data_IF_362162880626
#
_entry.id   IF_362162880626
#
_cell.length_a   1.000
_cell.length_b   1.000
_cell.length_c   1.000
_cell.angle_alpha   90.00
_cell.angle_beta   90.00
_cell.angle_gamma   90.00
#
_symmetry.space_group_name_H-M   'P 1'
#
loop_
_entity.id
_entity.type
_entity.pdbx_description
1 polymer ?
#
# COMPACT_ATOMS: atom_id res chain seq x y z
N UNK A 1 69.67 -16.65 18.16
CA UNK A 1 68.77 -17.05 17.41
C UNK A 1 68.08 -17.75 18.17
N UNK A 2 66.74 -17.45 18.32
CA UNK A 2 65.52 -17.55 19.02
C UNK A 2 64.46 -16.57 19.12
N UNK A 3 63.82 -15.75 18.21
CA UNK A 3 62.48 -15.06 18.42
C UNK A 3 61.67 -14.58 17.29
N UNK A 4 61.95 -15.57 16.13
CA UNK A 4 60.72 -15.36 15.03
C UNK A 4 60.01 -16.79 15.11
N UNK A 5 60.03 -17.91 15.91
CA UNK A 5 59.04 -18.78 16.11
C UNK A 5 57.64 -18.02 16.98
N UNK A 6 57.80 -17.47 17.14
CA UNK A 6 56.34 -16.63 18.13
C UNK A 6 55.55 -15.76 17.00
N UNK A 7 55.98 -15.62 16.04
CA UNK A 7 55.20 -14.39 15.43
C UNK A 7 54.15 -15.29 14.29
N UNK A 8 55.13 -16.03 13.72
CA UNK A 8 54.51 -17.25 12.30
C UNK A 8 53.64 -18.33 13.39
N UNK A 9 53.88 -18.19 14.40
CA UNK A 9 52.89 -19.20 15.11
C UNK A 9 51.71 -18.77 15.38
N UNK A 10 52.01 -17.66 15.96
CA UNK A 10 50.61 -16.51 16.19
C UNK A 10 49.62 -16.25 14.87
N UNK A 11 50.38 -16.05 13.78
CA UNK A 11 49.24 -15.66 12.84
C UNK A 11 48.87 -16.93 11.88
N UNK A 12 49.31 -18.35 12.21
CA UNK A 12 49.41 -19.63 11.76
C UNK A 12 47.88 -20.06 12.61
N UNK A 13 48.03 -19.39 13.87
CA UNK A 13 46.83 -20.08 14.91
C UNK A 13 45.60 -18.88 14.79
N UNK A 14 45.87 -17.79 14.38
CA UNK A 14 44.87 -16.81 13.88
C UNK A 14 43.95 -17.13 12.44
N UNK A 15 44.95 -17.42 11.84
CA UNK A 15 44.71 -18.16 10.42
C UNK A 15 43.66 -19.26 10.55
N UNK A 16 44.43 -20.37 11.28
CA UNK A 16 43.52 -21.38 11.76
C UNK A 16 42.09 -21.04 12.42
N UNK A 17 42.56 -20.47 13.39
CA UNK A 17 41.24 -19.86 14.07
C UNK A 17 39.97 -19.11 13.03
N UNK A 18 40.97 -18.37 11.83
CA UNK A 18 39.83 -18.52 10.84
C UNK A 18 39.50 -19.01 10.04
N UNK A 19 39.85 -20.27 9.74
CA UNK A 19 39.62 -21.21 8.81
C UNK A 19 38.66 -22.14 9.54
N UNK A 20 38.77 -22.08 11.05
CA UNK A 20 37.73 -23.34 12.11
C UNK A 20 36.30 -22.21 11.76
N UNK A 21 36.21 -20.56 11.35
CA UNK A 21 34.58 -20.73 11.74
C UNK A 21 33.89 -21.21 10.54
N UNK A 22 34.64 -21.77 9.49
CA UNK A 22 33.90 -22.10 7.71
C UNK A 22 33.39 -23.46 8.22
N UNK A 23 33.75 -24.15 8.72
CA UNK A 23 33.51 -26.02 8.70
C UNK A 23 31.82 -26.23 9.25
N UNK A 24 31.04 -25.88 9.54
CA UNK A 24 29.66 -26.06 10.12
C UNK A 24 28.28 -25.95 8.55
N UNK A 25 28.97 -25.20 7.92
CA UNK A 25 27.68 -24.86 6.79
C UNK A 25 27.67 -26.23 5.63
N UNK A 26 27.29 -26.90 5.45
CA UNK A 26 26.87 -28.36 4.54
C UNK A 26 26.10 -27.45 3.50
N UNK A 27 26.48 -27.66 1.88
CA UNK A 27 26.20 -26.94 0.58
C UNK A 27 25.56 -27.92 -0.20
N UNK A 28 24.38 -28.24 -0.43
CA UNK A 28 24.07 -28.80 -1.32
C UNK A 28 22.95 -28.41 -2.37
N UNK A 29 23.43 -28.16 -3.88
CA UNK A 29 22.88 -27.45 -4.98
C UNK A 29 22.24 -26.16 -4.13
N UNK A 30 21.59 -25.70 -4.33
CA UNK A 30 21.30 -24.25 -4.17
C UNK A 30 20.91 -23.97 -2.55
N UNK A 31 20.98 -24.97 -1.87
CA UNK A 31 21.01 -24.86 -0.17
C UNK A 31 21.67 -24.75 0.65
N UNK A 32 22.01 -23.88 1.21
CA UNK A 32 22.92 -23.70 2.56
C UNK A 32 22.34 -24.45 3.60
N UNK A 33 23.05 -25.62 4.29
CA UNK A 33 22.23 -26.14 5.40
C UNK A 33 22.90 -26.17 6.74
N UNK A 34 22.60 -25.27 7.82
CA UNK A 34 22.89 -26.15 9.33
C UNK A 34 21.90 -26.06 10.46
N UNK A 35 21.94 -25.78 11.33
CA UNK A 35 21.25 -26.01 12.49
C UNK A 35 20.39 -24.84 13.01
N UNK A 36 19.45 -24.81 13.02
CA UNK A 36 18.56 -23.68 13.50
C UNK A 36 19.03 -22.84 14.68
N UNK A 37 19.49 -23.77 15.65
CA UNK A 37 20.42 -22.81 17.01
C UNK A 37 21.64 -22.22 16.25
N UNK A 38 22.72 -22.61 15.08
CA UNK A 38 23.52 -22.40 14.49
C UNK A 38 22.87 -20.87 13.77
N UNK A 39 22.06 -21.12 12.85
CA UNK A 39 21.22 -19.87 12.75
C UNK A 39 20.97 -18.68 13.12
N UNK A 40 20.33 -19.28 14.37
CA UNK A 40 20.17 -17.87 15.61
C UNK A 40 22.08 -17.35 15.76
N UNK A 41 22.17 -17.92 16.45
CA UNK A 41 23.66 -17.85 17.32
C UNK A 41 24.35 -16.86 15.86
N UNK A 42 24.43 -17.25 14.41
CA UNK A 42 25.30 -16.48 13.61
C UNK A 42 24.64 -14.96 13.34
N UNK A 43 23.01 -15.49 13.19
CA UNK A 43 22.20 -14.05 13.21
C UNK A 43 22.51 -13.07 14.13
N UNK A 44 22.51 -13.39 15.62
CA UNK A 44 22.99 -12.74 16.90
C UNK A 44 23.74 -11.93 16.66
N UNK A 45 25.12 -12.45 15.66
CA UNK A 45 26.34 -11.27 15.43
C UNK A 45 26.15 -10.18 14.60
N UNK A 46 24.99 -10.05 13.87
CA UNK A 46 24.29 -9.29 12.98
C UNK A 46 23.80 -8.21 13.25
N UNK A 47 23.61 -6.90 12.75
CA UNK A 47 22.92 -6.00 13.18
C UNK A 47 21.53 -6.62 12.95
N UNK A 48 20.71 -5.51 13.92
CA UNK A 48 19.34 -5.53 13.51
C UNK A 48 18.58 -4.83 12.16
N UNK A 49 17.68 -4.84 11.41
CA UNK A 49 17.50 -4.06 10.50
C UNK A 49 16.94 -2.79 10.86
N UNK A 50 17.39 -2.11 10.40
CA UNK A 50 16.69 -0.38 10.62
C UNK A 50 15.58 -0.08 10.03
N UNK A 51 14.19 0.08 10.22
CA UNK A 51 13.03 1.26 10.19
C UNK A 51 13.79 2.55 9.54
N UNK A 52 14.00 2.29 7.79
CA UNK A 52 14.27 3.50 6.94
C UNK A 52 13.11 4.55 6.72
N UNK A 53 11.68 4.11 6.91
CA UNK A 53 10.50 5.25 6.85
C UNK A 53 9.38 4.55 7.46
N UNK A 54 9.28 4.95 8.71
CA UNK A 54 8.25 4.58 9.79
C UNK A 54 7.74 3.47 9.93
N UNK A 55 8.41 2.34 9.45
CA UNK A 55 7.77 1.32 8.93
C UNK A 55 7.46 0.60 8.52
N UNK A 56 7.28 1.35 7.20
CA UNK A 56 6.92 1.17 5.56
C UNK A 56 8.01 1.06 5.05
N UNK A 57 9.23 0.86 5.81
CA UNK A 57 10.17 0.62 4.24
C UNK A 57 11.66 -0.32 5.99
N UNK A 58 11.51 -1.04 5.63
CA UNK A 58 12.87 -1.81 6.70
C UNK A 58 14.58 -1.84 5.43
N UNK A 59 15.08 -1.97 6.49
CA UNK A 59 16.29 -2.30 5.75
C UNK A 59 16.31 -4.19 5.63
N UNK A 60 16.87 -4.07 4.12
CA UNK A 60 16.49 -5.54 3.20
C UNK A 60 15.36 -6.00 3.00
N UNK A 61 14.67 -5.10 2.92
CA UNK A 61 13.01 -5.53 2.32
C UNK A 61 13.03 -5.68 1.12
N UNK A 62 12.10 -6.57 0.21
CA UNK A 62 11.57 -5.69 -1.05
C UNK A 62 10.18 -5.43 -0.87
N UNK A 63 9.63 -4.12 -0.75
CA UNK A 63 8.94 -3.11 -0.21
C UNK A 63 7.66 -2.79 -1.36
N UNK A 64 6.74 -3.04 -1.66
CA UNK A 64 6.02 -2.28 -2.93
C UNK A 64 4.73 -1.19 -2.19
N UNK A 65 4.91 -0.38 -2.95
CA UNK A 65 4.14 0.92 -3.09
C UNK A 65 3.17 0.79 -4.74
N UNK A 66 2.04 0.82 -3.89
CA UNK A 66 1.19 0.95 -5.35
C UNK A 66 -0.37 2.19 -5.01
N UNK A 67 -1.33 2.55 -5.86
CA UNK A 67 -1.65 3.04 -5.81
C UNK A 67 -2.70 3.69 -7.24
N UNK A 68 -3.46 4.29 -7.24
CA UNK A 68 -4.49 4.48 -8.52
C UNK A 68 -3.12 5.73 -9.47
N UNK A 69 -3.54 6.12 -10.61
CA UNK A 69 -2.85 7.13 -10.85
C UNK A 69 -3.19 8.43 -10.51
N UNK A 70 -2.34 9.56 -10.63
CA UNK A 70 -2.27 10.94 -9.82
C UNK A 70 -2.52 10.67 -8.25
N UNK A 71 -2.50 9.63 -7.92
CA UNK A 71 -2.71 9.70 -6.23
C UNK A 71 -1.16 9.96 -5.64
N UNK A 72 -0.36 10.31 -6.40
CA UNK A 72 1.46 10.81 -5.85
C UNK A 72 2.12 10.02 -5.47
N UNK A 73 2.08 8.85 -5.83
CA UNK A 73 3.15 7.14 -5.87
C UNK A 73 4.56 7.88 -5.93
N UNK A 74 4.97 8.71 -6.87
CA UNK A 74 6.44 8.78 -7.43
C UNK A 74 6.62 10.39 -5.65
N UNK A 75 5.92 11.55 -5.94
CA UNK A 75 5.93 12.52 -4.71
C UNK A 75 6.36 11.42 -3.58
N UNK A 76 5.52 10.43 -3.15
CA UNK A 76 5.75 9.48 -1.60
C UNK A 76 7.05 9.15 -2.05
N UNK A 77 7.36 8.50 -3.30
CA UNK A 77 9.02 7.64 -3.23
C UNK A 77 9.81 8.79 -3.42
N UNK A 78 10.11 9.53 -3.70
CA UNK A 78 10.99 10.49 -4.19
C UNK A 78 10.97 11.46 -2.48
N UNK A 79 10.11 11.66 -1.85
CA UNK A 79 9.73 12.03 -0.47
C UNK A 79 10.59 10.84 0.49
N UNK A 80 10.48 9.90 0.29
CA UNK A 80 10.97 8.82 0.88
C UNK A 80 12.58 8.82 0.97
N UNK A 81 12.62 8.67 -0.37
CA UNK A 81 14.07 8.51 -0.65
C UNK A 81 14.94 9.60 -0.12
N UNK A 82 14.44 10.75 -0.22
CA UNK A 82 14.81 12.11 0.30
C UNK A 82 15.49 11.93 1.51
N UNK A 83 14.38 11.64 2.61
CA UNK A 83 14.04 11.40 4.17
C UNK A 83 15.60 10.36 3.75
N UNK A 84 15.80 9.42 3.16
CA UNK A 84 16.62 8.09 3.61
C UNK A 84 17.99 8.66 3.35
N UNK A 85 17.73 9.51 1.89
CA UNK A 85 19.14 10.37 1.55
C UNK A 85 20.14 11.15 2.92
N UNK A 86 19.49 11.87 3.62
CA UNK A 86 19.89 12.24 4.74
C UNK A 86 20.63 11.78 5.56
N UNK A 87 20.70 10.24 5.79
CA UNK A 87 22.05 9.20 6.29
C UNK A 87 22.23 8.52 5.48
N UNK A 88 21.84 8.19 4.26
CA UNK A 88 22.13 6.53 3.79
C UNK A 88 22.16 7.06 2.08
N UNK A 89 23.11 6.28 1.15
CA UNK A 89 23.10 6.58 -0.23
C UNK A 89 21.71 5.66 -0.66
N UNK A 90 20.98 6.59 -1.68
CA UNK A 90 19.87 5.81 -2.34
C UNK A 90 19.81 6.24 -3.64
N UNK A 91 19.29 5.05 -4.22
CA UNK A 91 19.43 5.44 -6.24
C UNK A 91 17.25 4.91 -6.31
N UNK A 92 17.36 6.43 -6.94
CA UNK A 92 16.12 6.21 -7.28
C UNK A 92 15.62 6.43 -9.10
N UNK A 93 15.25 5.21 -9.32
CA UNK A 93 15.44 4.65 -10.95
C UNK A 93 14.07 5.28 -11.39
N UNK A 94 14.07 6.63 -12.06
CA UNK A 94 13.07 7.16 -12.67
C UNK A 94 12.29 6.59 -14.06
N UNK A 95 11.96 6.30 -14.30
CA UNK A 95 11.22 5.22 -15.68
C UNK A 95 9.97 5.99 -16.07
N UNK A 96 9.52 7.13 -15.83
CA UNK A 96 8.57 7.75 -15.86
C UNK A 96 8.80 9.44 -16.06
N UNK A 97 9.74 10.21 -16.07
CA UNK A 97 9.80 11.58 -15.44
C UNK A 97 11.07 12.03 -16.49
N UNK A 98 10.96 12.84 -17.14
CA UNK A 98 12.40 13.46 -17.62
C UNK A 98 12.68 14.62 -16.82
N UNK A 99 14.02 14.76 -16.71
CA UNK A 99 14.99 15.74 -16.02
C UNK A 99 14.44 16.88 -15.90
N UNK A 100 13.51 17.49 -17.21
CA UNK A 100 13.04 18.63 -16.89
C UNK A 100 11.43 19.01 -15.92
N UNK A 101 11.07 17.65 -16.64
CA UNK A 101 10.07 17.05 -15.54
C UNK A 101 10.00 17.14 -13.92
N UNK A 102 11.05 16.17 -13.91
CA UNK A 102 11.43 16.41 -12.40
C UNK A 102 11.84 17.50 -11.79
N UNK A 103 12.44 18.94 -12.64
CA UNK A 103 13.24 19.92 -12.13
C UNK A 103 11.90 20.81 -11.81
N UNK A 104 11.18 21.00 -13.00
CA UNK A 104 10.01 21.32 -12.45
C UNK A 104 8.90 21.40 -11.65
N UNK A 105 8.77 20.09 -11.40
CA UNK A 105 8.09 19.52 -9.75
C UNK A 105 8.68 19.85 -8.61
N UNK A 106 10.43 20.31 -8.75
CA UNK A 106 10.76 20.70 -7.25
C UNK A 106 11.52 21.76 -7.66
N UNK A 107 10.61 22.94 -8.26
CA UNK A 107 11.04 24.10 -8.34
C UNK A 107 9.91 25.17 -8.59
N UNK A 108 10.00 25.81 -7.49
CA UNK A 108 8.66 27.25 -7.43
C UNK A 108 9.31 27.75 -8.61
N UNK A 109 7.81 28.30 -9.19
CA UNK A 109 8.16 29.24 -10.70
C UNK A 109 7.93 30.48 -10.00
N UNK A 110 7.13 30.96 -9.05
CA UNK A 110 7.00 32.17 -8.65
C UNK A 110 7.99 32.34 -7.75
N UNK A 111 8.46 32.12 -6.98
CA UNK A 111 9.83 32.38 -6.32
C UNK A 111 11.17 31.85 -7.01
N UNK A 112 11.03 31.40 -8.13
CA UNK A 112 12.93 30.71 -8.62
C UNK A 112 13.32 29.88 -8.25
N UNK A 113 12.90 29.49 -6.47
CA UNK A 113 13.58 28.56 -5.71
C UNK A 113 13.77 27.23 -6.42
N UNK A 114 14.60 26.72 -6.46
CA UNK A 114 15.07 25.46 -6.17
C UNK A 114 14.79 24.36 -4.93
N UNK A 115 14.44 23.38 -5.00
CA UNK A 115 14.46 22.26 -3.77
C UNK A 115 15.70 21.92 -3.69
N UNK A 116 16.84 21.39 -2.68
CA UNK A 116 17.71 21.17 -2.80
C UNK A 116 17.78 20.00 -2.39
N UNK A 117 18.10 19.08 -2.80
CA UNK A 117 18.02 17.07 -2.43
C UNK A 117 19.14 17.12 -1.51
N UNK A 118 19.68 16.18 -1.01
CA UNK A 118 21.12 15.74 -0.44
C UNK A 118 21.44 15.18 -1.35
N UNK A 119 23.11 15.25 -1.49
CA UNK A 119 23.78 14.46 -2.20
C UNK A 119 23.98 13.33 -2.12
N UNK A 120 23.60 12.48 -1.14
CA UNK A 120 23.19 10.82 -1.19
C UNK A 120 22.22 10.45 -2.06
N UNK A 121 21.55 11.39 -2.45
CA UNK A 121 20.26 10.90 -3.53
C UNK A 121 20.40 11.33 -5.11
N UNK A 122 20.82 10.16 -5.44
CA UNK A 122 21.18 9.81 -6.98
C UNK A 122 19.73 9.25 -7.20
N UNK A 123 19.44 10.05 -8.54
CA UNK A 123 18.23 9.72 -9.68
C UNK A 123 19.27 9.54 -11.25
N UNK A 124 18.74 7.69 -11.22
CA UNK A 124 18.99 7.44 -12.40
C UNK A 124 17.98 7.77 -13.68
N UNK A 125 17.81 8.19 -14.52
CA UNK A 125 17.03 8.29 -15.68
C UNK A 125 17.26 6.69 -17.05
N UNK A 126 16.19 6.39 -17.67
CA UNK A 126 16.48 5.85 -18.76
C UNK A 126 17.34 6.46 -19.84
N UNK A 127 18.09 6.33 -20.50
CA UNK A 127 18.69 7.21 -21.42
C UNK A 127 18.14 6.18 -22.91
N UNK A 128 17.40 6.90 -24.05
CA UNK A 128 16.51 6.34 -24.86
C UNK A 128 17.85 6.09 -26.11
N UNK A 129 18.99 6.60 -25.76
CA UNK A 129 20.16 6.31 -27.13
C UNK A 129 21.06 4.97 -26.32
N UNK A 130 20.73 4.49 -25.59
CA UNK A 130 21.02 2.96 -24.74
C UNK A 130 20.17 2.05 -24.44
N UNK A 131 18.92 1.88 -25.12
CA UNK A 131 17.78 1.42 -24.89
C UNK A 131 18.33 -0.24 -25.96
N UNK A 132 18.69 -0.58 -25.31
CA UNK A 132 18.72 -2.17 -26.71
C UNK A 132 16.84 -3.01 -26.54
N UNK A 133 16.72 -3.51 -27.66
CA UNK A 133 15.48 -3.96 -28.06
C UNK A 133 15.78 -5.80 -27.73
N UNK A 134 16.79 -6.03 -27.88
CA UNK A 134 17.53 -7.29 -27.47
C UNK A 134 17.53 -7.52 -25.82
N UNK A 135 16.94 -8.54 -25.39
CA UNK A 135 16.91 -8.92 -23.66
C UNK A 135 16.71 -7.65 -22.66
N UNK A 136 15.97 -6.98 -22.69
CA UNK A 136 15.88 -5.53 -22.54
C UNK A 136 15.61 -6.06 -20.55
N UNK A 137 14.83 -6.73 -20.44
CA UNK A 137 14.86 -6.74 -18.77
C UNK A 137 16.31 -7.37 -18.20
N UNK A 138 17.17 -7.77 -19.07
CA UNK A 138 18.58 -8.68 -18.07
C UNK A 138 19.54 -7.21 -17.96
N UNK A 139 19.47 -6.01 -19.18
CA UNK A 139 20.20 -5.59 -19.50
C UNK A 139 19.61 -4.36 -17.93
N UNK A 140 18.48 -4.04 -18.17
CA UNK A 140 18.28 -3.17 -16.86
C UNK A 140 18.54 -3.46 -15.64
N UNK A 141 18.04 -4.90 -15.17
CA UNK A 141 18.83 -5.49 -13.94
C UNK A 141 20.17 -4.97 -13.50
N UNK A 142 21.20 -5.61 -14.81
CA UNK A 142 22.42 -5.26 -14.72
C UNK A 142 22.94 -3.75 -14.84
N UNK A 143 22.36 -3.32 -15.20
CA UNK A 143 22.25 -1.81 -15.02
C UNK A 143 21.86 -0.64 -13.86
N UNK A 144 20.75 -1.61 -13.43
CA UNK A 144 20.53 -1.56 -11.53
C UNK A 144 21.76 -1.97 -11.13
N UNK A 145 21.71 -2.84 -10.94
CA UNK A 145 23.58 -3.48 -10.17
C UNK A 145 24.77 -2.41 -9.97
N UNK A 146 24.84 -2.06 -11.50
CA UNK A 146 25.90 -1.31 -11.96
C UNK A 146 25.81 0.22 -11.20
N UNK A 147 24.68 0.57 -11.64
CA UNK A 147 23.97 2.34 -10.80
C UNK A 147 24.29 2.04 -9.49
N UNK A 148 23.74 1.04 -8.65
CA UNK A 148 23.95 0.83 -7.16
C UNK A 148 25.46 0.49 -6.66
N UNK A 149 26.21 -0.16 -7.81
CA UNK A 149 27.93 -0.37 -7.32
C UNK A 149 28.26 0.99 -7.44
N UNK A 150 27.68 1.71 -8.52
CA UNK A 150 29.04 2.79 -8.67
C UNK A 150 28.27 4.20 -7.50
N UNK A 151 27.38 3.93 -7.40
CA UNK A 151 26.51 5.05 -6.50
C UNK A 151 26.71 4.27 -4.76
N UNK A 152 27.03 3.45 -4.99
CA UNK A 152 27.18 2.55 -3.43
C UNK A 152 25.67 2.50 -2.77
N UNK A 153 24.70 2.71 -3.05
CA UNK A 153 23.26 2.85 -3.03
C UNK A 153 22.84 1.59 -2.56
N UNK A 154 22.80 1.45 -1.19
CA UNK A 154 22.19 -0.07 -0.58
C UNK A 154 20.64 0.42 -0.78
N UNK A 155 19.83 1.53 -0.82
CA UNK A 155 18.19 1.77 -1.00
C UNK A 155 17.92 1.77 -3.09
N UNK A 156 17.56 1.05 -3.00
CA UNK A 156 16.91 1.21 -4.61
C UNK A 156 15.40 1.12 -5.00
N UNK A 157 14.85 2.06 -5.19
CA UNK A 157 13.87 2.86 -5.67
C UNK A 157 13.27 2.25 -7.18
N UNK A 158 12.47 1.82 -7.58
CA UNK A 158 12.14 1.99 -8.85
C UNK A 158 10.50 1.90 -9.63
N UNK A 159 10.74 3.14 -9.53
CA UNK A 159 9.27 3.71 -10.06
C UNK A 159 9.33 4.05 -11.90
N UNK A 160 8.71 3.26 -12.51
CA UNK A 160 7.68 1.76 -12.25
C UNK A 160 7.68 0.52 -12.93
N UNK A 161 7.38 -0.65 -12.15
CA UNK A 161 7.65 -1.71 -12.42
C UNK A 161 6.84 -1.75 -13.93
N UNK A 162 5.80 -1.48 -14.07
CA UNK A 162 5.22 -1.44 -15.39
C UNK A 162 5.94 -1.51 -16.62
N UNK A 163 6.68 -0.48 -17.09
CA UNK A 163 7.52 0.11 -18.11
C UNK A 163 8.64 -1.31 -17.98
N UNK A 164 8.74 -1.79 -17.10
CA UNK A 164 9.92 -3.09 -17.53
C UNK A 164 9.19 -3.97 -17.50
N UNK A 165 8.09 -4.34 -17.60
CA UNK A 165 6.90 -5.64 -18.05
C UNK A 165 6.40 -5.34 -18.99
N UNK A 166 6.23 -4.24 -19.86
CA UNK A 166 5.23 -4.16 -20.90
C UNK A 166 5.10 -4.43 -21.46
N UNK A 167 6.48 -5.57 -22.18
CA UNK A 167 5.86 -6.47 -23.43
C UNK A 167 4.91 -8.02 -22.64
N UNK A 168 4.90 -8.03 -21.54
CA UNK A 168 4.49 -9.05 -20.59
C UNK A 168 3.35 -9.25 -20.32
N UNK A 169 1.85 -9.40 -21.61
CA UNK A 169 0.83 -9.58 -20.27
C UNK A 169 0.88 -11.33 -19.76
N UNK A 170 2.20 -12.37 -20.09
CA UNK A 170 2.08 -12.91 -19.19
C UNK A 170 2.98 -12.73 -17.48
N UNK A 171 2.74 -13.14 -17.03
CA UNK A 171 2.50 -12.85 -15.32
C UNK A 171 4.24 -13.70 -15.04
N UNK A 172 4.45 -14.56 -15.73
CA UNK A 172 5.73 -15.99 -15.58
C UNK A 172 7.02 -14.49 -15.82
N UNK A 173 6.72 -13.42 -16.50
CA UNK A 173 8.28 -12.40 -17.17
C UNK A 173 8.40 -11.84 -15.49
N UNK A 174 7.56 -11.59 -15.00
CA UNK A 174 7.80 -10.52 -14.12
C UNK A 174 8.04 -11.36 -12.97
N UNK A 175 7.50 -12.36 -12.59
CA UNK A 175 7.97 -13.52 -11.52
C UNK A 175 9.72 -13.81 -12.36
N UNK A 176 10.05 -13.94 -12.98
CA UNK A 176 11.55 -13.96 -13.09
C UNK A 176 12.12 -12.89 -13.11
N UNK A 177 11.98 -11.58 -13.39
CA UNK A 177 12.19 -10.27 -13.38
C UNK A 177 12.59 -9.86 -11.81
N UNK A 178 11.08 -10.21 -10.57
CA UNK A 178 11.56 -10.32 -9.27
C UNK A 178 12.02 -11.29 -8.29
N UNK A 179 12.62 -12.22 -9.15
CA UNK A 179 13.34 -13.53 -8.62
C UNK A 179 14.75 -12.93 -9.16
N UNK A 180 15.48 -12.42 -9.85
CA UNK A 180 16.77 -11.74 -10.74
C UNK A 180 16.74 -10.92 -9.40
N UNK A 181 16.00 -9.41 -9.00
CA UNK A 181 16.27 -8.32 -8.41
C UNK A 181 16.87 -8.63 -6.89
N UNK A 182 15.07 -9.81 -6.41
CA UNK A 182 16.07 -10.89 -4.84
C UNK A 182 17.15 -11.42 -5.06
N UNK A 183 18.04 -11.77 -6.01
CA UNK A 183 18.96 -12.43 -6.54
C UNK A 183 20.52 -11.24 -6.11
N UNK A 184 19.99 -10.27 -6.32
CA UNK A 184 20.57 -9.04 -6.63
C UNK A 184 20.70 -8.41 -5.04
N UNK A 185 19.63 -8.41 -4.36
CA UNK A 185 19.15 -8.14 -3.08
C UNK A 185 20.15 -8.75 -1.80
N UNK A 186 20.22 -10.35 -2.13
CA UNK A 186 20.49 -10.99 -1.51
C UNK A 186 21.84 -10.63 -1.10
N UNK A 187 22.39 -10.91 -2.77
CA UNK A 187 23.96 -10.22 -2.97
C UNK A 187 24.40 -9.57 -2.70
N UNK A 188 23.99 -8.36 -2.51
CA UNK A 188 24.57 -6.78 -2.31
C UNK A 188 23.66 -6.37 -0.82
N UNK A 189 22.92 -6.67 0.00
CA UNK A 189 22.33 -6.74 0.91
C UNK A 189 21.40 -5.30 0.49
N UNK A 190 20.89 -5.20 -0.63
CA UNK A 190 19.86 -4.21 -0.68
C UNK A 190 18.48 -4.09 -0.38
N UNK A 191 17.91 -2.59 -0.42
CA UNK A 191 16.62 -2.94 0.61
C UNK A 191 16.51 -2.40 -1.43
N UNK A 192 14.73 -2.68 -1.21
CA UNK A 192 13.76 -2.76 -2.52
C UNK A 192 12.76 -2.18 -1.91
N UNK A 193 12.60 -0.97 -2.69
CA UNK A 193 11.37 0.00 -2.99
C UNK A 193 11.28 0.02 -4.34
N UNK A 194 9.75 -0.79 -4.88
CA UNK A 194 9.12 -0.77 -6.24
C UNK A 194 7.57 -0.38 -6.01
N UNK A 195 7.61 0.68 -6.67
CA UNK A 195 6.77 1.55 -7.49
C UNK A 195 5.55 0.79 -8.28
N UNK A 196 4.37 0.20 -8.36
CA UNK A 196 3.50 -0.16 -9.22
C UNK A 196 2.09 0.55 -8.96
N UNK A 197 1.62 0.23 -10.44
CA UNK A 197 0.43 1.00 -10.71
C UNK A 197 -1.13 0.22 -10.56
N UNK A 198 -1.91 0.36 -10.23
CA UNK A 198 -3.22 -0.13 -9.94
C UNK A 198 -4.19 0.43 -11.19
N UNK A 199 -4.93 -0.98 -11.79
CA UNK A 199 -6.22 -0.35 -12.41
C UNK A 199 -7.06 0.56 -11.23
N UNK A 200 -8.03 2.00 -12.11
CA UNK A 200 -8.61 2.72 -11.10
C UNK A 200 -9.78 2.12 -10.35
N UNK A 201 -9.99 2.72 -8.92
CA UNK A 201 -10.71 1.64 -8.10
C UNK A 201 -11.97 2.27 -7.64
N UNK A 202 -12.74 1.59 -7.10
CA UNK A 202 -14.15 2.19 -6.69
C UNK A 202 -13.40 2.56 -5.00
N UNK A 203 -13.88 4.30 -5.16
CA UNK A 203 -13.42 4.47 -3.64
C UNK A 203 -14.53 4.57 -2.70
N UNK A 204 -15.78 3.54 -2.91
CA UNK A 204 -16.62 3.17 -2.13
C UNK A 204 -16.15 1.76 -1.34
N UNK A 205 -14.61 0.92 -1.96
CA UNK A 205 -14.13 -0.08 -1.17
C UNK A 205 -12.55 -0.01 -0.05
N UNK A 206 -12.55 -0.55 0.99
CA UNK A 206 -11.49 -0.74 0.93
C UNK A 206 -9.75 -0.90 0.42
N UNK A 207 -9.09 -0.49 0.66
CA UNK A 207 -7.60 -1.14 -0.27
C UNK A 207 -7.46 -2.70 0.24
N UNK A 208 -7.46 -3.32 -0.24
CA UNK A 208 -6.87 -4.77 -0.27
C UNK A 208 -5.94 -5.32 -0.87
N UNK A 209 -5.30 -6.14 -0.28
CA UNK A 209 -4.11 -7.03 -1.84
C UNK A 209 -4.19 -7.12 -2.71
N UNK A 210 -5.86 -7.45 -2.88
CA UNK A 210 -6.37 -7.83 -4.54
C UNK A 210 -6.34 -6.98 -5.30
N UNK A 211 -6.09 -5.58 -4.71
CA UNK A 211 -6.12 -4.18 -5.77
C UNK A 211 -4.41 -3.82 -6.75
N UNK A 212 -3.38 -4.42 -5.74
CA UNK A 212 -2.54 -4.96 -6.73
C UNK A 212 -2.65 -5.38 -7.92
N UNK A 213 -2.23 -4.87 -9.55
CA UNK A 213 -2.22 -5.13 -10.38
C UNK A 213 -1.20 -6.35 -10.77
N UNK A 214 -1.71 -6.90 -11.75
CA UNK A 214 -1.02 -8.07 -12.67
C UNK A 214 -0.01 -9.10 -11.92
N UNK A 215 -0.36 -9.71 -11.19
CA UNK A 215 -0.76 -10.58 -10.30
C UNK A 215 -0.54 -11.11 -8.99
N UNK A 216 -1.31 -12.23 -8.62
CA UNK A 216 -0.78 -12.80 -7.19
C UNK A 216 0.00 -13.43 -6.95
N UNK A 217 0.98 -13.57 -8.00
CA UNK A 217 2.47 -14.02 -8.40
C UNK A 217 3.45 -12.67 -7.59
N UNK A 218 2.99 -11.83 -8.06
CA UNK A 218 3.94 -10.74 -7.78
C UNK A 218 4.13 -10.59 -6.09
N UNK A 219 2.99 -10.42 -6.08
CA UNK A 219 2.32 -10.29 -4.08
C UNK A 219 3.64 -11.05 -3.59
N UNK A 220 3.75 -12.24 -3.92
CA UNK A 220 4.46 -13.63 -2.26
C UNK A 220 5.70 -13.25 -2.80
N UNK A 221 6.49 -12.11 -3.58
CA UNK A 221 8.04 -11.65 -3.56
C UNK A 221 7.80 -10.56 -2.65
N UNK A 222 7.14 -10.00 -2.51
CA UNK A 222 7.15 -8.20 -1.49
C UNK A 222 7.19 -8.82 0.06
N UNK A 223 8.23 -8.30 0.74
CA UNK A 223 7.97 -8.64 2.09
C UNK A 223 6.81 -7.52 2.77
N UNK A 224 6.87 -6.15 2.57
CA UNK A 224 5.97 -5.15 2.86
C UNK A 224 5.30 -4.87 1.76
N UNK A 225 4.00 -4.51 1.82
CA UNK A 225 3.37 -3.90 0.63
C UNK A 225 2.36 -2.69 1.34
N UNK A 226 2.27 -1.58 0.77
CA UNK A 226 1.46 -0.28 1.30
C UNK A 226 1.10 0.52 -0.09
N UNK A 227 -0.28 1.38 0.24
CA UNK A 227 -0.88 1.74 -0.67
C UNK A 227 -1.39 2.77 -0.38
N UNK A 228 -1.18 3.81 -0.97
CA UNK A 228 -1.68 5.43 -1.38
C UNK A 228 -3.59 5.43 -2.00
N UNK A 229 -4.18 5.68 -0.95
CA UNK A 229 -5.37 5.81 -0.71
C UNK A 229 -6.14 7.39 -1.19
N UNK A 230 -7.04 7.88 -2.33
CA UNK A 230 -7.36 9.31 -2.02
C UNK A 230 -8.74 8.76 -1.24
N UNK A 231 -8.85 10.24 -0.53
CA UNK A 231 -10.07 10.06 0.22
C UNK A 231 -11.06 10.91 -0.53
N UNK A 232 -12.16 10.19 -0.62
CA UNK A 232 -13.73 10.32 -1.22
C UNK A 232 -14.11 11.87 -0.87
N UNK A 233 -14.14 12.22 0.70
CA UNK A 233 -14.03 13.50 1.15
C UNK A 233 -13.48 14.87 0.51
N UNK A 234 -12.05 15.02 0.06
CA UNK A 234 -11.27 15.61 -0.32
C UNK A 234 -9.96 15.15 -1.40
N UNK A 235 -9.89 15.35 -2.24
CA UNK A 235 -9.26 14.40 -3.00
C UNK A 235 -7.83 15.51 -3.10
N UNK A 236 -7.22 15.85 -2.64
CA UNK A 236 -6.14 16.60 -1.49
C UNK A 236 -5.69 15.34 -0.91
N UNK A 237 -6.29 14.97 0.22
CA UNK A 237 -6.40 14.51 1.32
C UNK A 237 -6.19 12.61 0.73
N UNK A 238 -4.95 12.46 0.90
CA UNK A 238 -4.22 11.03 0.85
C UNK A 238 -4.07 10.34 2.07
N UNK A 239 -4.44 8.67 1.58
CA UNK A 239 -4.13 7.74 2.90
C UNK A 239 -3.14 6.66 2.86
N UNK A 240 -3.10 6.13 3.82
CA UNK A 240 -0.76 5.10 3.47
C UNK A 240 -1.87 4.26 4.47
N UNK A 241 -2.19 2.93 3.71
CA UNK A 241 -2.54 1.62 4.71
C UNK A 241 -1.17 0.31 3.67
N UNK A 242 -1.09 0.07 5.13
CA UNK A 242 -0.19 -1.09 4.82
C UNK A 242 -1.66 -2.81 4.63
N UNK A 243 -1.03 -3.25 3.26
CA UNK A 243 -1.84 -4.11 2.95
C UNK A 243 -1.30 -5.97 3.05
N UNK A 244 0.05 -5.67 3.46
CA UNK A 244 0.94 -6.76 3.55
C UNK A 244 2.25 -6.47 4.81
N UNK A 245 2.17 -7.50 5.43
CA UNK A 245 3.48 -6.97 6.58
C UNK A 245 4.10 -8.63 6.77
N UNK A 246 5.25 -9.12 7.04
CA UNK A 246 5.88 -10.56 6.80
C UNK A 246 6.56 -10.59 8.28
N UNK A 247 7.67 -9.59 8.51
CA UNK A 247 8.25 -9.42 9.64
C UNK A 247 7.67 -9.30 11.31
N UNK A 248 7.26 -7.89 10.48
CA UNK A 248 6.60 -7.36 12.06
C UNK A 248 5.02 -7.47 11.69
N UNK A 249 4.28 -6.69 13.06
CA UNK A 249 3.07 -6.21 12.76
C UNK A 249 2.49 -5.15 12.10
N UNK A 250 0.96 -5.23 12.04
CA UNK A 250 0.43 -4.15 10.96
C UNK A 250 0.79 -2.94 12.04
N UNK A 251 1.64 -2.08 11.50
CA UNK A 251 1.19 -0.21 11.93
C UNK A 251 -0.11 0.08 11.27
N UNK A 252 0.06 0.24 9.90
CA UNK A 252 -0.72 1.20 9.61
C UNK A 252 -1.98 0.34 9.00
N UNK A 253 -3.02 -0.28 9.53
CA UNK A 253 -3.89 -1.15 9.02
C UNK A 253 -5.37 -0.31 8.85
N UNK A 254 -6.28 -0.79 8.74
CA UNK A 254 -7.62 -0.09 8.11
C UNK A 254 -8.16 0.76 9.13
N UNK A 255 -7.91 0.49 10.37
CA UNK A 255 -8.67 1.60 11.44
C UNK A 255 -7.22 2.64 11.86
N UNK A 256 -6.03 2.49 11.60
CA UNK A 256 -5.16 3.38 11.51
C UNK A 256 -3.95 3.97 10.39
N UNK A 257 -5.00 4.15 9.25
CA UNK A 257 -4.19 4.91 8.14
C UNK A 257 -3.48 6.44 8.58
N UNK A 258 -2.11 6.28 7.68
CA UNK A 258 -1.73 7.59 8.07
C UNK A 258 -2.05 8.34 7.00
N UNK A 259 -2.63 9.71 7.59
CA UNK A 259 -3.31 10.95 6.57
C UNK A 259 -2.30 11.86 6.48
N UNK A 260 -2.26 11.93 5.16
CA UNK A 260 -1.88 13.36 4.40
C UNK A 260 -2.30 14.21 3.67
N UNK A 261 -1.71 15.59 3.54
CA UNK A 261 -2.13 16.41 2.04
C UNK A 261 -1.09 16.42 1.05
N UNK A 262 -1.22 16.63 0.12
CA UNK A 262 0.03 17.02 -0.85
C UNK A 262 0.11 18.45 -0.70
N UNK A 263 0.80 19.03 -0.63
CA UNK A 263 1.52 20.41 -0.11
C UNK A 263 2.33 20.70 -1.18
N UNK A 264 2.64 22.20 -1.78
CA UNK A 264 3.91 22.64 -2.14
C UNK A 264 4.76 23.97 -1.12
N UNK A 265 5.58 23.19 -0.68
CA UNK A 265 5.78 24.37 0.48
C UNK A 265 7.35 25.25 -0.92
N UNK A 266 7.33 26.26 -0.99
CA UNK A 266 8.59 26.90 -2.02
C UNK A 266 9.28 26.31 -3.09
N UNK A 267 8.45 25.21 -3.82
CA UNK A 267 9.04 24.30 -4.80
C UNK A 267 9.59 22.85 -4.30
N UNK A 268 8.64 22.25 -2.87
CA UNK A 268 8.99 21.04 -2.38
C UNK A 268 7.70 20.63 -2.48
N UNK A 269 7.45 19.86 -3.32
CA UNK A 269 6.09 19.06 -3.62
C UNK A 269 6.24 17.45 -2.59
N UNK A 270 5.21 17.73 -2.07
CA UNK A 270 5.68 16.32 -0.76
C UNK A 270 4.11 16.15 0.43
N UNK A 271 4.42 15.06 0.88
CA UNK A 271 3.14 15.01 1.93
C UNK A 271 3.30 15.31 3.14
N UNK A 272 2.59 16.10 3.21
CA UNK A 272 2.80 16.77 4.69
C UNK A 272 1.81 15.70 5.32
N UNK A 273 2.20 15.39 6.91
CA UNK A 273 1.38 14.24 7.60
C UNK A 273 0.15 15.14 8.44
N UNK A 274 -0.97 14.69 8.31
CA UNK A 274 -1.98 15.26 8.82
C UNK A 274 -2.38 14.91 10.26
N UNK A 275 -1.99 13.47 10.43
CA UNK A 275 -2.37 12.38 11.65
C UNK A 275 -3.16 11.39 11.20
N UNK A 276 -3.45 10.33 11.74
CA UNK A 276 -4.11 8.94 12.00
C UNK A 276 -5.74 9.20 12.15
N UNK A 277 -5.77 8.28 11.15
CA UNK A 277 -7.47 7.88 11.15
C UNK A 277 -8.11 6.70 10.39
N UNK A 278 -9.36 6.40 10.68
CA UNK A 278 -9.98 5.16 9.61
C UNK A 278 -9.79 5.29 8.34
N UNK A 279 -9.67 4.30 7.87
CA UNK A 279 -9.67 4.35 6.23
C UNK A 279 -11.44 4.00 5.84
N UNK A 280 -12.49 3.70 6.84
CA UNK A 280 -13.60 4.06 6.41
C UNK A 280 -14.23 5.62 6.38
N UNK A 281 -13.21 6.31 7.13
CA UNK A 281 -13.28 7.95 7.13
C UNK A 281 -13.06 8.58 5.77
N UNK A 282 -12.29 7.87 4.72
CA UNK A 282 -12.03 8.45 3.74
C UNK A 282 -12.67 7.27 2.82
N UNK A 283 -13.61 6.79 2.53
CA UNK A 283 -14.25 6.03 1.69
C UNK A 283 -15.77 6.84 1.24
N UNK A 284 -15.98 6.34 -0.27
CA UNK A 284 -17.18 7.24 -0.41
C UNK A 284 -18.35 6.02 0.15
N UNK A 285 -19.06 7.25 0.91
CA UNK A 285 -20.29 6.78 0.89
C UNK A 285 -21.56 6.39 -0.12
N UNK A 286 -22.25 4.97 0.12
CA UNK A 286 -22.55 3.99 -0.94
C UNK A 286 -23.89 4.78 -0.91
N UNK A 287 -24.33 5.08 -2.05
CA UNK A 287 -25.84 5.59 -2.42
C UNK A 287 -26.85 4.27 -1.82
N UNK A 288 -28.27 4.97 -1.32
CA UNK A 288 -28.97 3.70 -1.08
C UNK A 288 -29.40 2.64 -2.46
N UNK A 289 -29.24 4.06 -3.79
CA UNK A 289 -29.62 3.11 -5.04
C UNK A 289 -28.41 1.93 -5.12
N UNK A 290 -27.29 2.51 -4.83
CA UNK A 290 -25.88 1.46 -5.18
C UNK A 290 -26.21 0.10 -4.23
N UNK A 291 -26.63 0.65 -2.94
CA UNK A 291 -26.65 -0.48 -2.32
C UNK A 291 -27.62 -1.37 -2.68
N UNK A 292 -28.97 -0.72 -3.00
CA UNK A 292 -30.23 -1.92 -3.58
C UNK A 292 -30.13 -2.23 -4.90
N UNK A 293 -28.81 -2.12 -5.77
CA UNK A 293 -28.34 -2.56 -6.72
C UNK A 293 -27.36 -4.04 -6.50
N UNK A 294 -26.70 -3.28 -5.29
CA UNK A 294 -25.74 -4.36 -5.17
C UNK A 294 -26.28 -5.35 -4.65
N UNK A 295 -27.29 -5.13 -3.39
CA UNK A 295 -27.89 -6.63 -3.14
C UNK A 295 -28.88 -7.15 -3.94
N UNK A 296 -29.87 -6.79 -4.96
CA UNK A 296 -29.97 -7.11 -6.20
C UNK A 296 -29.36 -8.17 -7.08
N UNK A 297 -27.54 -7.76 -7.16
CA UNK A 297 -26.49 -8.61 -7.66
C UNK A 297 -26.46 -9.66 -7.13
N UNK A 298 -25.77 -9.28 -5.93
CA UNK A 298 -26.13 -10.90 -4.59
C UNK A 298 -26.83 -11.90 -5.07
N UNK A 299 -28.58 -11.41 -5.01
CA UNK A 299 -29.71 -11.83 -5.00
C UNK A 299 -29.51 -12.69 -6.18
N UNK A 300 -29.42 -12.12 -7.56
CA UNK A 300 -29.08 -12.94 -8.46
C UNK A 300 -28.47 -13.85 -8.53
N UNK A 301 -27.15 -13.94 -8.52
CA UNK A 301 -26.20 -14.59 -8.16
C UNK A 301 -26.38 -15.70 -7.08
N UNK A 302 -26.88 -15.90 -6.28
CA UNK A 302 -27.47 -16.98 -5.40
C UNK A 302 -28.78 -17.53 -5.92
N UNK A 303 -29.62 -16.88 -6.61
CA UNK A 303 -30.94 -17.41 -7.61
C UNK A 303 -30.05 -18.24 -8.80
N UNK A 304 -28.78 -17.90 -9.47
CA UNK A 304 -28.09 -18.96 -10.43
C UNK A 304 -27.53 -19.95 -9.47
N UNK A 305 -27.56 -20.05 -8.27
CA UNK A 305 -26.69 -21.31 -7.47
C UNK A 305 -25.64 -21.55 -7.16
N UNK A 306 -25.11 -19.91 -7.34
CA UNK A 306 -23.69 -20.01 -6.59
C UNK A 306 -23.62 -20.15 -5.20
N UNK A 307 -22.46 -20.45 -4.88
CA UNK A 307 -22.27 -20.77 -3.14
C UNK A 307 -22.11 -19.19 -2.16
N UNK A 308 -22.50 -18.76 -1.16
CA UNK A 308 -22.13 -18.13 -0.45
C UNK A 308 -20.60 -17.68 -0.67
N UNK A 309 -19.31 -18.59 -1.29
CA UNK A 309 -18.28 -18.16 -0.78
C UNK A 309 -17.57 -17.75 -2.40
N UNK A 310 -18.44 -18.52 -4.00
CA UNK A 310 -17.92 -17.90 -4.97
C UNK A 310 -18.72 -16.37 -4.68
N UNK A 311 -19.76 -16.09 -3.86
CA UNK A 311 -20.27 -14.56 -4.27
C UNK A 311 -19.84 -13.66 -3.26
N UNK A 312 -19.30 -13.74 -2.23
CA UNK A 312 -17.89 -13.47 -1.44
C UNK A 312 -16.83 -12.90 -2.50
N UNK A 313 -16.30 -13.67 -3.31
CA UNK A 313 -15.06 -13.92 -3.79
C UNK A 313 -15.53 -12.80 -4.96
N UNK A 314 -16.74 -13.09 -5.36
CA UNK A 314 -17.30 -12.17 -7.08
C UNK A 314 -17.79 -10.78 -6.49
N UNK A 315 -18.10 -10.60 -5.38
CA UNK A 315 -18.77 -9.01 -4.73
C UNK A 315 -17.93 -8.79 -4.14
N UNK A 316 -16.37 -9.00 -3.49
CA UNK A 316 -15.22 -8.94 -2.73
C UNK A 316 -16.04 -8.25 -1.41
N UNK A 317 -16.57 -9.03 -0.82
CA UNK A 317 -17.20 -8.80 0.16
C UNK A 317 -17.31 -10.09 1.51
N UNK A 318 -17.29 -9.74 2.90
CA UNK A 318 -17.16 -11.34 3.64
C UNK A 318 -18.43 -12.11 3.60
N UNK A 319 -18.01 -13.45 3.05
CA UNK A 319 -19.11 -14.79 3.57
C UNK A 319 -20.29 -13.99 4.43
N UNK A 320 -20.25 -13.74 5.56
CA UNK A 320 -21.00 -13.26 6.83
C UNK A 320 -21.93 -12.25 6.42
N UNK A 321 -21.39 -11.09 5.60
CA UNK A 321 -21.89 -9.52 4.88
C UNK A 321 -22.91 -10.39 3.84
N UNK A 322 -22.00 -11.20 2.97
CA UNK A 322 -23.44 -11.59 2.37
C UNK A 322 -24.59 -12.93 2.45
N UNK A 323 -24.09 -13.47 3.41
CA UNK A 323 -25.14 -14.11 3.92
C UNK A 323 -26.17 -13.47 4.50
N UNK A 324 -25.59 -12.59 5.32
CA UNK A 324 -26.73 -11.61 5.97
C UNK A 324 -27.36 -11.22 5.30
N UNK A 325 -26.99 -10.23 4.07
CA UNK A 325 -27.96 -9.79 2.96
C UNK A 325 -28.90 -10.82 2.19
N UNK A 326 -28.38 -11.85 1.87
CA UNK A 326 -29.65 -12.44 1.53
C UNK A 326 -30.67 -13.10 2.46
N UNK A 327 -30.35 -13.59 3.66
CA UNK A 327 -31.37 -13.40 4.51
C UNK A 327 -32.14 -12.28 4.90
N UNK A 328 -31.52 -11.32 5.22
CA UNK A 328 -32.44 -9.74 5.24
C UNK A 328 -33.45 -9.68 3.56
N UNK A 329 -33.27 -10.34 2.74
CA UNK A 329 -33.74 -9.55 1.44
C UNK A 329 -34.61 -11.00 1.26
N UNK A 330 -34.40 -11.93 2.09
CA UNK A 330 -35.45 -13.42 1.85
C UNK A 330 -36.34 -12.78 2.53
N UNK A 331 -36.18 -12.58 3.66
CA UNK A 331 -37.12 -12.16 5.03
C UNK A 331 -37.49 -10.91 4.28
N UNK A 332 -37.41 -9.74 3.68
CA UNK A 332 -38.35 -8.89 3.19
C UNK A 332 -39.06 -9.63 2.29
N UNK A 333 -38.70 -10.25 1.35
CA UNK A 333 -39.73 -11.16 0.39
C UNK A 333 -41.04 -11.38 1.23
N UNK A 334 -40.60 -12.55 1.83
CA UNK A 334 -41.64 -13.63 2.77
C UNK A 334 -42.50 -12.25 3.23
N UNK A 335 -41.95 -10.70 4.12
CA UNK A 335 -42.49 -10.24 4.82
C UNK A 335 -43.87 -9.14 3.80
N UNK A 336 -43.33 -9.13 2.28
CA UNK A 336 -44.26 -8.55 1.24
C UNK A 336 -45.12 -9.27 0.71
N UNK A 337 -44.82 -10.75 0.70
CA UNK A 337 -45.87 -11.93 0.35
C UNK A 337 -47.33 -11.75 1.52
N UNK A 338 -46.94 -10.90 2.68
CA UNK A 338 -47.94 -11.61 3.86
C UNK A 338 -48.98 -10.54 4.00
N UNK A 339 -48.67 -9.36 3.29
CA UNK A 339 -49.41 -8.07 3.60
C UNK A 339 -50.81 -8.45 2.00
N UNK A 340 -51.03 -9.40 1.79
CA UNK A 340 -52.06 -9.34 0.72
C UNK A 340 -53.55 -9.79 1.46
N UNK A 341 -54.05 -8.83 1.73
CA UNK A 341 -55.15 -9.04 2.57
C UNK A 341 -56.58 -9.53 0.89
N UNK A 342 -57.17 -11.04 1.18
CA UNK A 342 -58.17 -11.39 0.83
C UNK A 342 -59.24 -10.46 0.80
N UNK A 343 -59.42 -9.74 -0.50
CA UNK A 343 -61.16 -8.82 -0.75
C UNK A 343 -62.39 -9.83 -0.74
N UNK A 344 -62.88 -9.82 0.33
CA UNK A 344 -64.33 -10.13 0.82
C UNK A 344 -65.47 -9.69 1.03
N UNK A 345 -65.82 -8.60 -0.11
CA UNK A 345 -67.25 -8.15 0.36
C UNK A 345 -68.37 -9.02 0.91
N UNK A 346 -68.79 -8.59 2.10
CA UNK A 346 -70.28 -8.31 2.21
C UNK A 346 -70.89 -8.13 3.44
N UNK A 347 -71.26 -7.20 3.53
CA UNK A 347 -72.97 -6.82 4.36
C UNK A 347 -73.12 -6.40 5.58
N UNK A 348 -73.88 -5.55 5.88
CA UNK A 348 -74.48 -5.13 6.63
C UNK A 348 -74.35 -4.75 8.45
N UNK A 349 -74.60 -3.50 8.47
CA UNK A 349 -75.60 -2.58 9.63
C UNK A 349 -75.81 -3.14 10.90
N UNK A 350 -75.53 -1.98 12.10
CA UNK A 350 -75.97 -2.27 13.06
C UNK A 350 -75.62 -1.72 14.75
N UNK A 351 -75.80 -0.76 14.85
CA UNK A 351 -76.10 0.59 16.18
C UNK A 351 -74.98 0.54 16.92
N UNK A 352 -74.64 2.37 17.36
CA UNK A 352 -74.57 2.71 18.10
C UNK A 352 -74.15 2.28 19.76
N UNK A 353 -73.53 3.17 20.62
CA UNK A 353 -73.39 3.20 21.87
C UNK A 353 -72.20 3.69 22.79
N UNK A 354 -71.89 5.36 22.78
CA UNK A 354 -71.71 5.48 24.34
C UNK A 354 -70.67 6.11 24.27
N UNK A 355 -69.40 7.49 23.94
CA UNK A 355 -69.98 8.47 24.83
C UNK A 355 -68.53 8.28 26.44
N UNK A 356 -67.68 8.77 26.26
CA UNK A 356 -67.21 10.17 26.58
C UNK A 356 -65.83 10.21 27.83
N UNK A 357 -65.21 11.44 28.12
CA UNK A 357 -63.62 11.96 27.29
C UNK A 357 -62.19 12.51 27.91
N UNK A 358 -61.40 12.72 27.51
CA UNK A 358 -60.62 13.72 28.38
C UNK A 358 -58.87 13.82 27.59
N UNK A 359 -58.90 15.37 27.51
CA UNK A 359 -57.83 15.67 28.14
C UNK A 359 -56.52 15.33 28.16
N UNK A 360 -55.61 16.30 27.28
CA UNK A 360 -54.26 16.98 27.50
C UNK A 360 -53.77 17.61 26.44
N UNK A 361 -53.37 19.24 26.63
CA UNK A 361 -52.87 20.20 25.43
C UNK A 361 -51.19 19.64 25.25
N UNK A 362 -50.75 20.48 24.40
CA UNK A 362 -49.28 20.75 24.33
C UNK A 362 -49.24 22.38 24.19
N UNK A 363 -48.32 22.84 25.24
CA UNK A 363 -47.95 24.13 25.49
C UNK A 363 -46.40 24.68 24.38
N UNK A 364 -46.63 25.76 23.99
CA UNK A 364 -45.66 26.69 23.71
C UNK A 364 -44.20 25.79 23.14
N UNK A 365 -43.62 26.72 22.35
CA UNK A 365 -42.76 27.61 22.04
C UNK A 365 -41.03 27.60 22.72
N UNK A 366 -39.96 27.11 22.04
CA UNK A 366 -39.16 27.79 21.99
C UNK A 366 -38.17 27.98 20.78
N UNK A 367 -38.82 29.09 19.99
CA UNK A 367 -37.66 29.58 18.71
C UNK A 367 -35.93 29.85 19.39
N UNK A 368 -35.30 29.93 19.33
CA UNK A 368 -33.74 30.37 19.26
C UNK A 368 -33.32 30.32 17.42
N UNK A 369 -33.22 31.82 17.73
CA UNK A 369 -32.51 32.74 16.10
C UNK A 369 -31.71 33.12 17.33
N UNK A 370 -29.96 32.78 16.84
CA UNK A 370 -28.97 33.72 16.75
C UNK A 370 -28.21 34.40 15.73
N UNK A 371 -28.18 35.71 15.81
CA UNK A 371 -27.82 36.21 15.25
C UNK A 371 -26.39 36.27 14.96
N UNK A 372 -25.65 36.42 13.74
CA UNK A 372 -24.25 36.61 13.67
C UNK A 372 -23.76 38.26 13.31
N UNK A 373 -23.34 38.75 13.89
CA UNK A 373 -22.68 40.25 13.79
C UNK A 373 -21.33 40.57 13.30
N UNK A 374 -20.75 41.27 12.24
CA UNK A 374 -19.79 41.71 12.07
C UNK A 374 -18.92 42.25 12.59
N UNK A 375 -17.41 42.50 12.45
CA UNK A 375 -16.67 43.16 12.19
C UNK A 375 -16.00 43.98 13.29
N UNK A 376 -14.72 43.67 13.78
CA UNK A 376 -14.26 45.12 13.92
C UNK A 376 -12.36 44.87 14.28
N UNK A 377 -11.68 45.31 14.27
CA UNK A 377 -10.25 45.90 13.92
C UNK A 377 -9.18 45.36 15.37
N UNK A 378 -7.68 45.35 14.98
CA UNK A 378 -6.77 45.83 15.49
C UNK A 378 -5.94 45.48 17.06
N UNK A 379 -5.33 44.48 16.86
CA UNK A 379 -3.90 44.95 17.22
C UNK A 379 -2.79 44.36 17.09
#
# INVERSE_FOLDING_TARGET
MGADESFTDKVSLELEKNSAVNHECKHVGMLSIKTANKSVEDALKMPDPVDLYYGLLNEGEVACLFADSNAGKSIFAVQMGDYISRRRKVLYVDFELSEKQFQLRYTSKELGFRYVFSDNFYRAEIDPEHIGVQNYEEAIIKDIESASLQTDSKIVIIDNLTYLCNSSEKGDVAGLFMMKLIALKKKYTLTLLIISHTPKRNLSNPITQNDLAGSKKLYNFFDNVFAIGQSAKDKRIKFVKQVKVRASEYIYDSDNVIVYEITNDDGYVHFLHKGYGKESDHLKDRTEEEDSMNNANIMMLHKQGKTVREIADLVNKSKTTVHRIILQEKRKAENSLDGSVPGGDVGQEGQSGQSYPLIFEPDHDDSFIFELDETYDAL
#
